data_IF_763836091317
#
_entry.id   IF_763836091317
#
_cell.length_a   1.000
_cell.length_b   1.000
_cell.length_c   1.000
_cell.angle_alpha   90.00
_cell.angle_beta   90.00
_cell.angle_gamma   90.00
#
_symmetry.space_group_name_H-M   'P 1'
#
loop_
_entity.id
_entity.type
_entity.pdbx_description
1 polymer ?
#
# COMPACT_ATOMS: atom_id res chain seq x y z
N UNK A 1 -13.96 17.65 7.89
CA UNK A 1 -13.04 16.85 9.00
C UNK A 1 -11.73 16.33 7.89
N UNK A 2 -10.58 16.47 8.66
CA UNK A 2 -9.27 16.19 7.48
C UNK A 2 -9.56 14.75 7.47
N UNK A 3 -8.62 14.38 6.50
CA UNK A 3 -8.51 13.34 5.70
C UNK A 3 -7.24 12.59 6.88
N UNK A 4 -7.43 11.46 7.00
CA UNK A 4 -6.85 10.86 8.19
C UNK A 4 -5.98 9.46 7.37
N UNK A 5 -4.58 9.67 7.53
CA UNK A 5 -4.25 8.40 6.74
C UNK A 5 -3.21 6.97 7.98
N UNK A 6 -2.82 6.48 7.35
CA UNK A 6 -1.85 5.37 8.44
C UNK A 6 -0.75 4.83 7.33
N UNK A 7 0.60 4.57 7.77
CA UNK A 7 0.96 3.60 6.86
C UNK A 7 1.10 2.22 7.88
N UNK A 8 1.07 0.97 6.68
CA UNK A 8 1.38 -0.28 7.42
C UNK A 8 2.26 -0.62 6.64
N UNK A 9 3.33 -1.56 7.33
CA UNK A 9 4.30 -1.93 6.45
C UNK A 9 3.63 -3.78 6.20
N UNK A 10 4.21 -3.44 4.61
CA UNK A 10 3.57 -5.03 4.21
C UNK A 10 4.27 -5.70 3.11
N UNK A 11 4.67 -6.50 3.07
CA UNK A 11 5.72 -7.36 2.05
C UNK A 11 5.33 -7.09 0.14
N UNK A 12 6.64 -6.66 -0.79
CA UNK A 12 6.43 -6.84 -2.01
C UNK A 12 7.20 -7.77 -2.69
N UNK A 13 6.77 -8.34 -3.81
CA UNK A 13 7.80 -9.22 -4.11
C UNK A 13 7.73 -9.11 -5.88
N UNK A 14 9.28 -9.59 -6.39
CA UNK A 14 9.44 -9.76 -7.80
C UNK A 14 9.11 -10.95 -8.56
N UNK A 15 9.38 -10.67 -9.69
CA UNK A 15 9.34 -11.98 -10.43
C UNK A 15 10.65 -13.11 -10.30
N UNK A 16 11.77 -12.32 -9.80
CA UNK A 16 12.88 -13.21 -9.50
C UNK A 16 12.69 -13.94 -8.55
N UNK A 17 12.25 -13.68 -7.35
CA UNK A 17 11.62 -14.28 -6.07
C UNK A 17 12.13 -13.51 -5.17
N UNK A 18 13.05 -11.71 -5.22
CA UNK A 18 13.39 -10.66 -4.31
C UNK A 18 12.36 -10.62 -3.94
N UNK A 19 11.76 -10.44 -2.14
CA UNK A 19 11.01 -9.40 -1.22
C UNK A 19 11.93 -8.46 -0.95
N UNK A 20 10.44 -7.36 -0.48
CA UNK A 20 11.08 -5.97 0.38
C UNK A 20 10.06 -5.76 1.05
N UNK A 21 10.35 -4.77 1.74
CA UNK A 21 9.10 -4.92 2.62
C UNK A 21 8.81 -2.89 2.34
N UNK A 22 7.32 -2.49 2.52
CA UNK A 22 7.08 -1.06 1.93
C UNK A 22 6.21 -1.14 2.57
N UNK A 23 5.89 -0.18 2.73
CA UNK A 23 4.46 0.82 3.73
C UNK A 23 3.22 1.37 2.21
N UNK A 24 2.18 0.72 2.77
CA UNK A 24 0.94 0.49 2.09
C UNK A 24 0.12 1.81 2.81
N UNK A 25 -0.44 2.51 2.13
CA UNK A 25 -0.92 4.24 2.84
C UNK A 25 -2.41 3.44 2.70
N UNK A 26 -3.32 3.63 4.00
CA UNK A 26 -4.91 3.76 4.26
C UNK A 26 -5.34 4.92 4.41
N UNK A 27 -6.26 5.17 3.83
CA UNK A 27 -6.86 5.89 4.43
C UNK A 27 -8.08 5.93 5.09
N UNK A 28 -8.71 6.74 6.48
CA UNK A 28 -9.58 6.55 7.29
C UNK A 28 -11.47 7.02 6.58
N UNK A 29 -12.10 6.22 5.96
CA UNK A 29 -13.14 6.42 5.77
C UNK A 29 -14.19 6.40 6.93
N UNK A 30 -14.90 7.53 7.41
CA UNK A 30 -16.03 7.26 8.38
C UNK A 30 -17.27 7.56 7.62
N UNK A 31 -18.21 5.92 7.56
CA UNK A 31 -19.73 5.96 7.58
C UNK A 31 -20.51 6.81 8.40
N UNK A 32 -21.57 8.08 7.61
CA UNK A 32 -22.25 8.92 8.09
C UNK A 32 -23.74 7.81 9.03
N UNK A 33 -23.62 6.63 8.69
CA UNK A 33 -24.50 6.11 9.53
C UNK A 33 -24.07 5.63 10.59
N UNK A 34 -22.74 5.25 10.73
CA UNK A 34 -22.67 4.87 11.74
C UNK A 34 -20.91 5.16 12.62
N UNK A 35 -20.49 5.01 13.53
CA UNK A 35 -19.57 5.74 14.52
C UNK A 35 -18.45 4.56 14.19
N UNK A 36 -18.29 3.57 12.95
CA UNK A 36 -17.50 2.70 12.22
C UNK A 36 -16.26 3.75 11.64
N UNK A 37 -15.55 3.15 12.33
CA UNK A 37 -14.22 3.33 11.40
C UNK A 37 -13.84 2.73 10.54
N UNK A 38 -13.56 2.65 9.22
CA UNK A 38 -12.74 1.82 8.18
C UNK A 38 -11.34 2.16 7.53
N UNK A 39 -11.00 1.58 7.66
CA UNK A 39 -9.58 2.18 6.87
C UNK A 39 -9.38 1.50 5.40
N UNK A 40 -9.60 2.24 4.66
CA UNK A 40 -9.06 1.77 3.19
C UNK A 40 -8.12 1.46 2.67
N UNK A 41 -7.22 0.67 1.72
CA UNK A 41 -5.98 0.74 1.29
C UNK A 41 -6.22 1.28 0.05
N UNK A 42 -4.88 2.50 0.21
CA UNK A 42 -5.26 3.02 -1.10
C UNK A 42 -3.97 2.29 -2.03
N UNK A 43 -4.27 2.75 -3.52
CA UNK A 43 -3.56 1.85 -4.65
C UNK A 43 -2.13 2.94 -4.29
N UNK A 44 -1.42 3.35 -3.49
CA UNK A 44 -0.26 3.65 -3.07
C UNK A 44 0.57 3.02 -1.74
N UNK A 45 1.69 3.03 -2.35
CA UNK A 45 2.70 2.76 -1.20
C UNK A 45 3.45 3.58 -0.81
N UNK A 46 4.33 4.03 0.16
CA UNK A 46 5.56 4.72 0.54
C UNK A 46 6.81 3.60 0.58
N UNK A 47 7.27 4.42 0.04
CA UNK A 47 9.19 4.00 -0.36
C UNK A 47 10.24 4.23 -0.14
N UNK A 48 10.96 4.95 1.02
CA UNK A 48 11.74 5.92 1.69
C UNK A 48 10.87 7.04 1.91
N UNK A 49 11.15 7.89 0.94
CA UNK A 49 10.88 9.09 0.77
C UNK A 49 10.05 9.38 -0.32
N UNK A 50 9.21 8.71 -0.80
CA UNK A 50 8.46 8.60 -2.26
C UNK A 50 7.19 7.69 -2.10
N UNK A 51 6.02 8.75 -2.44
CA UNK A 51 4.73 7.97 -2.49
C UNK A 51 4.83 7.54 -3.97
N UNK A 52 4.35 6.03 -3.82
CA UNK A 52 4.45 5.74 -5.82
C UNK A 52 2.64 5.11 -5.69
N UNK A 53 2.82 5.33 -7.07
CA UNK A 53 1.17 5.05 -6.86
C UNK A 53 1.64 3.42 -7.76
N UNK A 54 0.20 2.75 -7.42
CA UNK A 54 0.30 0.80 -7.46
C UNK A 54 -0.73 0.71 -8.71
N UNK A 55 -0.40 0.19 -9.42
CA UNK A 55 -1.38 -0.22 -10.84
C UNK A 55 -2.54 -1.01 -10.15
N UNK A 56 -3.34 -1.72 -10.91
CA UNK A 56 -4.21 -2.30 -10.71
C UNK A 56 -4.31 -3.80 -10.18
N UNK A 57 -3.17 -3.96 -10.15
CA UNK A 57 -2.66 -5.36 -10.08
C UNK A 57 -1.74 -5.09 -8.90
N UNK A 58 -1.73 -4.37 -8.13
CA UNK A 58 -0.79 -3.67 -6.93
C UNK A 58 0.62 -3.56 -7.59
N UNK A 59 1.26 -3.32 -8.39
CA UNK A 59 2.41 -3.54 -8.55
C UNK A 59 2.92 -1.94 -8.97
N UNK A 60 4.41 -1.88 -8.71
CA UNK A 60 5.18 -0.80 -8.65
C UNK A 60 6.53 -1.28 -9.42
N UNK A 61 6.87 -0.21 -9.86
CA UNK A 61 8.68 -0.45 -10.53
C UNK A 61 9.44 0.52 -9.08
N UNK A 62 10.58 -0.23 -8.99
CA UNK A 62 11.35 0.38 -7.20
C UNK A 62 12.02 1.42 -8.34
N UNK A 63 12.14 2.55 -7.98
CA UNK A 63 12.63 3.75 -8.17
C UNK A 63 14.36 3.73 -8.51
N UNK A 64 14.89 3.20 -7.74
CA UNK A 64 16.27 3.01 -8.03
C UNK A 64 16.62 1.79 -8.78
N UNK A 65 15.98 0.97 -8.54
CA UNK A 65 16.55 -0.39 -9.41
C UNK A 65 15.54 -0.91 -10.64
N UNK A 66 14.94 -0.38 -11.21
CA UNK A 66 13.59 -0.52 -12.15
C UNK A 66 13.64 -1.61 -11.91
N UNK A 67 13.13 -2.56 -10.91
CA UNK A 67 12.59 -4.14 -10.89
C UNK A 67 11.17 -3.69 -10.50
N UNK A 68 10.35 -4.87 -11.29
CA UNK A 68 8.73 -4.41 -10.91
C UNK A 68 8.46 -5.38 -9.86
N UNK A 69 7.77 -4.56 -8.67
CA UNK A 69 7.51 -5.94 -7.42
C UNK A 69 5.98 -5.66 -7.26
N UNK A 70 5.29 -6.71 -6.97
CA UNK A 70 4.13 -7.13 -6.25
C UNK A 70 3.83 -6.82 -4.76
N UNK A 71 2.83 -6.12 -4.47
CA UNK A 71 2.41 -5.58 -2.99
C UNK A 71 2.02 -7.24 -2.48
N UNK A 72 2.40 -7.94 -1.99
CA UNK A 72 1.15 -9.27 -1.04
C UNK A 72 0.17 -8.42 -0.63
N UNK A 73 -0.82 -9.02 -0.83
CA UNK A 73 -1.99 -8.54 -0.03
C UNK A 73 -2.06 -9.62 1.08
N UNK A 74 -1.93 -8.77 2.58
CA UNK A 74 -2.23 -9.99 3.72
C UNK A 74 -3.48 -10.64 3.27
N UNK A 75 -3.08 -11.66 2.88
CA UNK A 75 -4.86 -12.48 3.32
C UNK A 75 -5.03 -12.56 4.50
N UNK A 76 -6.34 -12.42 5.02
CA UNK A 76 -6.45 -12.44 6.15
C UNK A 76 -6.65 -14.35 6.81
N UNK A 77 -5.72 -14.14 7.35
CA UNK A 77 -5.97 -15.78 8.08
C UNK A 77 -6.53 -15.82 9.36
#
# INVERSE_FOLDING_TARGET
MPKLHKLKEVSAKSNCGTEISVERIYERVRDGASNDETWIPLPKIALTDKVIDLSDDDTFTHPRTGIVFKVLREEYA
#
